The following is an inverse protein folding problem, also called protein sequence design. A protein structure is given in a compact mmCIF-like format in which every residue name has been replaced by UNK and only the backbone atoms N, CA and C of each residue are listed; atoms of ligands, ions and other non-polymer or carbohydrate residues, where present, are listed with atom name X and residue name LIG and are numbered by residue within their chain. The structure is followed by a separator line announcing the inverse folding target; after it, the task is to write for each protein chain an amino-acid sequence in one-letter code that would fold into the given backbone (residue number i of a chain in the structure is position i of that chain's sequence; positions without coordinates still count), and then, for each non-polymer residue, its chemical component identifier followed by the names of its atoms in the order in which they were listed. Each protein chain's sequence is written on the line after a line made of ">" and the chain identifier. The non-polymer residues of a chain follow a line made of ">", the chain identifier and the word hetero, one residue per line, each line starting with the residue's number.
data_IF_924594143590
#
_entry.id   IF_924594143590
#
_cell.length_a   1.000
_cell.length_b   1.000
_cell.length_c   1.000
_cell.angle_alpha   90.00
_cell.angle_beta   90.00
_cell.angle_gamma   90.00
#
_symmetry.space_group_name_H-M   'P 1'
#
loop_
_entity.id
_entity.type
_entity.pdbx_description
1 polymer ?
#
# COMPACT_ATOMS: atom_id res chain seq x y z
N UNK A 1 -26.89 -21.19 -4.20
CA UNK A 1 -25.64 -20.38 -4.77
C UNK A 1 -25.24 -19.09 -4.16
N UNK A 2 -26.34 -18.48 -4.01
CA UNK A 2 -25.74 -17.27 -2.89
C UNK A 2 -25.52 -17.73 -1.36
N UNK A 3 -26.19 -18.84 -0.68
CA UNK A 3 -25.49 -19.48 0.43
C UNK A 3 -23.94 -19.73 0.42
N UNK A 4 -23.71 -20.37 -0.65
CA UNK A 4 -21.58 -20.75 -1.12
C UNK A 4 -21.27 -19.26 -0.63
N UNK A 5 -21.68 -18.45 -1.87
CA UNK A 5 -20.68 -17.15 -1.88
C UNK A 5 -20.72 -16.76 -0.50
N UNK A 6 -21.78 -16.81 0.20
CA UNK A 6 -21.77 -15.64 1.98
C UNK A 6 -20.62 -17.04 2.87
N UNK A 7 -21.33 -17.72 2.67
CA UNK A 7 -19.97 -18.59 3.65
C UNK A 7 -18.79 -18.50 3.38
N UNK A 8 -18.30 -18.34 1.96
CA UNK A 8 -16.75 -18.38 1.89
C UNK A 8 -16.24 -16.58 1.84
N UNK A 9 -17.11 -15.59 2.00
CA UNK A 9 -16.57 -14.55 2.09
C UNK A 9 -16.69 -14.26 3.76
N UNK A 10 -18.03 -15.17 4.56
CA UNK A 10 -17.51 -15.27 5.80
C UNK A 10 -16.36 -15.92 6.38
N UNK A 11 -15.86 -16.83 5.85
CA UNK A 11 -14.78 -17.45 5.95
C UNK A 11 -13.39 -16.97 5.70
N UNK A 12 -13.40 -15.79 4.77
CA UNK A 12 -12.57 -15.19 4.79
C UNK A 12 -11.81 -13.97 5.73
N UNK A 13 -13.41 -13.04 5.96
CA UNK A 13 -12.80 -12.35 7.23
C UNK A 13 -12.53 -13.13 8.49
N UNK A 14 -12.85 -14.10 8.69
CA UNK A 14 -12.54 -14.81 9.95
C UNK A 14 -10.75 -15.46 9.83
N UNK A 15 -10.47 -15.34 8.88
CA UNK A 15 -8.86 -15.41 7.96
C UNK A 15 -8.03 -14.53 8.93
N UNK A 16 -6.62 -15.14 9.53
CA UNK A 16 -5.76 -13.94 9.50
C UNK A 16 -5.09 -13.80 8.63
N UNK A 17 -5.25 -14.51 7.31
CA UNK A 17 -4.38 -13.88 6.52
C UNK A 17 -5.25 -12.52 6.16
N UNK A 18 -6.66 -12.94 5.89
CA UNK A 18 -7.58 -11.50 5.42
C UNK A 18 -6.80 -10.04 6.41
N UNK A 19 -6.97 -10.64 7.76
CA UNK A 19 -6.34 -9.09 8.29
C UNK A 19 -5.64 -8.73 8.46
N UNK A 20 -4.21 -9.47 8.26
CA UNK A 20 -2.94 -9.45 7.77
C UNK A 20 -2.82 -8.53 6.59
N UNK A 21 -3.43 -8.75 5.46
CA UNK A 21 -3.53 -8.12 4.23
C UNK A 21 -4.05 -6.88 4.51
N UNK A 22 -5.05 -6.79 5.09
CA UNK A 22 -5.59 -5.47 5.19
C UNK A 22 -5.13 -4.60 6.15
N UNK A 23 -4.44 -4.81 7.36
CA UNK A 23 -4.18 -4.18 7.99
C UNK A 23 -2.48 -3.44 7.14
N UNK A 24 -2.03 -4.33 6.25
CA UNK A 24 -0.92 -3.51 5.38
C UNK A 24 -1.01 -2.74 4.73
N UNK A 25 -2.35 -3.22 3.34
CA UNK A 25 -2.86 -2.30 2.56
C UNK A 25 -3.30 -0.55 3.23
N UNK A 26 -4.05 -1.03 4.67
CA UNK A 26 -4.73 0.24 5.54
C UNK A 26 -3.41 1.20 5.87
N UNK A 27 -2.28 0.54 6.09
CA UNK A 27 -1.12 1.34 6.53
C UNK A 27 -0.25 1.81 5.43
N UNK A 28 -0.38 1.19 4.39
CA UNK A 28 0.41 2.11 2.90
C UNK A 28 -0.72 3.01 2.56
N UNK A 29 -1.94 2.34 2.44
CA UNK A 29 -2.55 3.33 2.07
C UNK A 29 -2.82 4.91 2.73
N UNK A 30 -2.76 4.47 4.27
CA UNK A 30 -2.27 6.38 5.22
C UNK A 30 -1.51 6.59 4.54
N UNK A 31 -0.04 6.18 4.80
CA UNK A 31 1.05 6.53 4.99
C UNK A 31 1.20 7.45 3.64
N UNK A 32 1.04 6.76 2.06
CA UNK A 32 0.76 7.37 0.90
C UNK A 32 0.06 8.44 0.90
N UNK A 33 -1.32 8.09 0.98
CA UNK A 33 -1.74 9.53 0.53
C UNK A 33 -2.43 10.40 1.48
N UNK A 34 -1.67 10.44 2.85
CA UNK A 34 -1.01 11.38 3.37
C UNK A 34 0.25 12.13 3.16
N UNK A 35 1.17 11.50 2.63
CA UNK A 35 2.22 12.15 1.70
C UNK A 35 1.93 13.18 0.55
N UNK A 36 1.31 12.48 -0.46
CA UNK A 36 0.61 12.85 -1.83
C UNK A 36 -0.22 14.20 -0.99
N UNK A 37 -1.44 14.12 -0.56
CA UNK A 37 -1.87 15.11 -0.13
C UNK A 37 -1.46 16.62 0.66
N UNK A 38 -0.08 16.57 1.11
CA UNK A 38 0.73 17.34 1.66
C UNK A 38 1.96 17.64 1.20
N UNK A 39 2.42 16.56 -0.27
CA UNK A 39 3.81 16.78 -0.42
C UNK A 39 3.82 18.37 -1.11
N UNK A 40 3.37 19.39 -1.81
CA UNK A 40 3.16 20.60 -2.28
C UNK A 40 3.78 21.74 -0.99
N UNK A 41 2.53 21.10 0.12
CA UNK A 41 2.72 22.81 1.33
C UNK A 41 4.01 22.10 2.03
N UNK A 42 3.59 20.81 2.10
CA UNK A 42 5.24 20.53 2.91
C UNK A 42 6.60 20.76 2.56
N UNK A 43 6.93 20.59 1.48
CA UNK A 43 8.09 21.47 0.60
C UNK A 43 8.02 22.64 0.40
N UNK A 44 7.22 23.37 0.15
CA UNK A 44 6.88 25.14 0.30
C UNK A 44 7.70 25.83 1.65
N UNK A 45 6.93 24.97 2.95
CA UNK A 45 7.26 25.00 4.46
C UNK A 45 8.33 25.16 4.71
N UNK A 46 9.03 24.10 3.56
CA UNK A 46 10.50 23.50 4.07
C UNK A 46 11.42 24.71 2.85
N UNK A 47 10.74 25.55 2.52
CA UNK A 47 11.82 26.89 1.55
C UNK A 47 11.95 26.22 0.17
N UNK A 48 11.34 25.15 -0.35
CA UNK A 48 10.91 24.95 -1.49
C UNK A 48 10.56 25.66 -2.47
N UNK A 49 10.95 26.31 -3.70
CA UNK A 49 10.00 27.07 -4.24
C UNK A 49 8.67 26.11 -5.13
N UNK A 50 7.70 27.29 -5.32
CA UNK A 50 6.11 26.57 -5.30
C UNK A 50 6.22 25.99 -6.58
N UNK A 51 6.95 26.59 -7.31
CA UNK A 51 7.24 25.34 -8.80
C UNK A 51 7.88 24.52 -8.91
N UNK A 52 8.97 24.16 -8.16
CA UNK A 52 9.95 22.67 -7.77
C UNK A 52 8.70 21.92 -6.72
N UNK A 53 7.89 22.83 -5.85
CA UNK A 53 7.01 21.66 -5.03
C UNK A 53 5.94 21.14 -6.05
N UNK A 54 5.62 22.03 -7.18
CA UNK A 54 3.94 21.28 -8.21
C UNK A 54 4.94 20.20 -9.07
N UNK A 55 5.54 20.82 -9.45
CA UNK A 55 6.72 19.69 -9.87
C UNK A 55 6.36 18.36 -9.45
N UNK A 56 6.91 18.29 -8.58
CA UNK A 56 7.21 16.79 -7.10
C UNK A 56 5.66 16.09 -7.37
N UNK A 57 4.89 16.71 -7.14
CA UNK A 57 3.33 16.66 -7.43
C UNK A 57 2.90 15.47 -8.84
N UNK A 58 3.08 16.46 -9.74
CA UNK A 58 3.30 16.08 -11.08
C UNK A 58 3.96 14.67 -11.35
N UNK A 59 5.52 14.69 -11.20
CA UNK A 59 5.94 13.89 -11.07
C UNK A 59 5.84 12.09 -9.95
N UNK A 60 5.10 12.58 -9.25
CA UNK A 60 4.37 11.41 -8.71
C UNK A 60 3.03 11.13 -9.15
N UNK A 61 2.45 11.92 -10.10
CA UNK A 61 1.03 11.58 -11.08
C UNK A 61 2.09 10.59 -12.29
N UNK A 62 2.80 11.00 -12.33
CA UNK A 62 3.31 10.69 -13.82
C UNK A 62 4.42 9.02 -13.07
N UNK A 63 5.01 8.69 -12.26
CA UNK A 63 5.07 7.67 -11.48
C UNK A 63 3.94 6.38 -11.07
N UNK A 64 3.23 6.92 -11.17
CA UNK A 64 1.81 6.14 -10.52
C UNK A 64 1.89 5.45 -11.85
N UNK A 65 1.40 6.03 -12.83
CA UNK A 65 1.32 5.47 -14.49
C UNK A 65 2.17 4.71 -14.83
N UNK A 66 3.60 4.49 -14.41
CA UNK A 66 4.37 3.78 -14.66
C UNK A 66 4.63 2.78 -13.26
N UNK A 67 4.65 2.81 -12.27
CA UNK A 67 4.15 2.04 -11.11
C UNK A 67 2.90 1.29 -11.44
N UNK A 68 2.10 1.39 -11.79
CA UNK A 68 0.80 0.49 -11.98
C UNK A 68 1.38 -0.28 -13.68
N UNK A 69 2.05 0.17 -14.44
CA UNK A 69 2.17 -0.77 -15.67
C UNK A 69 3.32 -1.70 -15.08
N UNK A 70 4.32 -1.18 -14.58
CA UNK A 70 5.39 -2.32 -14.06
C UNK A 70 4.77 -2.77 -13.05
N UNK A 71 3.80 -2.82 -12.09
CA UNK A 71 3.46 -3.74 -11.09
C UNK A 71 2.40 -5.14 -12.04
N UNK A 72 1.70 -4.63 -12.81
CA UNK A 72 1.26 -5.08 -13.71
C UNK A 72 1.80 -6.52 -14.55
N UNK A 73 3.04 -6.51 -15.48
CA UNK A 73 3.77 -6.54 -15.45
C UNK A 73 4.75 -7.89 -15.03
N UNK A 74 4.76 -7.22 -13.58
CA UNK A 74 5.39 -8.44 -12.64
C UNK A 74 4.78 -8.96 -11.88
N UNK A 75 2.99 -8.72 -11.67
CA UNK A 75 2.09 -9.56 -11.12
C UNK A 75 2.32 -10.74 -11.91
N UNK A 76 2.23 -10.55 -13.46
CA UNK A 76 2.47 -11.99 -14.57
C UNK A 76 3.15 -13.04 -14.41
N UNK A 77 4.73 -12.02 -13.89
CA UNK A 77 6.00 -13.31 -14.22
C UNK A 77 6.34 -13.66 -12.56
N UNK A 78 6.11 -12.98 -11.47
CA UNK A 78 6.92 -12.93 -9.95
C UNK A 78 5.21 -13.48 -9.12
N UNK A 79 5.99 -14.13 -8.10
CA UNK A 79 4.98 -14.35 -6.98
C UNK A 79 4.45 -13.33 -6.59
N UNK A 80 3.23 -12.75 -5.77
CA UNK A 80 2.44 -11.86 -5.65
C UNK A 80 3.21 -10.87 -3.98
N UNK A 81 3.48 -11.71 -3.52
CA UNK A 81 4.07 -11.76 -2.54
C UNK A 81 5.28 -10.68 -2.52
N UNK A 82 6.21 -11.10 -2.97
CA UNK A 82 7.58 -10.34 -3.40
C UNK A 82 7.07 -9.19 -4.03
N UNK A 83 6.12 -9.11 -5.32
CA UNK A 83 5.72 -7.95 -5.79
C UNK A 83 5.78 -6.58 -4.83
N UNK A 84 4.11 -7.15 -3.68
CA UNK A 84 3.66 -6.39 -2.64
C UNK A 84 4.62 -6.11 -1.89
N UNK A 85 5.78 -6.45 -1.36
CA UNK A 85 7.02 -5.77 -0.46
C UNK A 85 7.75 -4.96 -1.34
N UNK A 86 8.02 -5.43 -2.75
CA UNK A 86 9.30 -4.46 -3.46
C UNK A 86 8.03 -2.93 -3.69
N UNK A 87 6.80 -2.84 -3.63
CA UNK A 87 5.77 -1.64 -4.16
C UNK A 87 5.82 -1.05 -2.63
N UNK A 88 5.99 -1.79 -1.69
CA UNK A 88 5.57 -1.04 -0.63
C UNK A 88 7.01 -0.48 -0.04
N UNK A 89 8.35 -1.17 -0.31
CA UNK A 89 9.63 -0.60 0.19
C UNK A 89 9.81 0.40 -0.71
N UNK A 90 8.73 1.00 -1.96
CA UNK A 90 9.07 2.39 -2.58
C UNK A 90 8.62 3.29 -1.83
N UNK A 91 7.32 3.57 -1.43
CA UNK A 91 6.93 4.66 -0.14
C UNK A 91 7.81 4.68 0.97
N UNK A 92 8.17 3.14 1.46
CA UNK A 92 9.44 3.97 2.53
C UNK A 92 10.26 4.39 2.32
N UNK A 93 11.14 3.97 1.03
CA UNK A 93 11.89 4.43 0.89
C UNK A 93 12.19 6.22 0.57
N UNK A 94 11.21 6.43 0.33
CA UNK A 94 10.40 8.23 -0.09
C UNK A 94 10.20 8.94 0.97
N UNK A 95 9.71 8.01 2.21
CA UNK A 95 9.25 8.75 3.44
C UNK A 95 10.85 8.69 4.30
N UNK A 96 11.81 7.69 4.11
CA UNK A 96 13.23 7.82 4.99
C UNK A 96 13.48 8.92 4.08
N UNK A 97 13.62 9.66 2.46
CA UNK A 97 13.91 10.77 1.96
C UNK A 97 13.89 11.60 2.52
N UNK A 98 12.02 11.89 2.57
CA UNK A 98 11.86 13.40 3.34
C UNK A 98 11.96 13.29 4.88
N UNK A 99 12.57 12.07 5.54
CA UNK A 99 12.51 12.64 7.02
C UNK A 99 14.54 12.93 7.24
N UNK A 100 15.71 12.66 5.97
CA UNK A 100 16.70 12.48 6.31
C UNK A 100 17.50 13.98 5.85
N UNK A 101 16.43 14.16 4.49
CA UNK A 101 17.05 15.62 3.49
C UNK A 101 15.71 16.55 3.42
N UNK A 102 15.70 17.81 3.60
CA UNK A 102 15.03 18.73 2.97
C UNK A 102 14.84 19.43 1.51
N UNK A 103 15.70 18.91 0.94
CA UNK A 103 16.36 19.60 -0.40
C UNK A 103 15.30 19.20 -1.52
N UNK A 104 15.46 19.95 -2.54
CA UNK A 104 14.08 19.99 -3.58
C UNK A 104 14.33 18.69 -4.68
N UNK A 105 15.35 18.61 -5.13
CA UNK A 105 15.82 16.98 -5.05
C UNK A 105 15.22 15.89 -4.78
N UNK A 106 15.57 15.84 -3.12
CA UNK A 106 14.84 14.79 -3.04
C UNK A 106 13.54 14.67 -2.19
N UNK A 107 12.74 15.82 -2.23
CA UNK A 107 11.38 15.83 -2.90
C UNK A 107 10.47 15.63 -3.85
N UNK A 108 11.73 15.74 -4.60
CA UNK A 108 11.15 15.23 -5.98
C UNK A 108 11.29 13.62 -6.07
N UNK A 109 12.71 12.96 -5.72
CA UNK A 109 12.54 11.90 -5.89
C UNK A 109 11.85 10.69 -5.14
N UNK A 110 11.41 11.20 -3.92
CA UNK A 110 10.57 10.78 -2.95
C UNK A 110 9.24 11.02 -3.18
N UNK A 111 8.45 12.02 -3.87
CA UNK A 111 7.40 12.03 -4.71
C UNK A 111 7.40 10.75 -5.38
N UNK A 112 8.50 10.74 -6.20
CA UNK A 112 8.26 9.49 -7.46
C UNK A 112 8.12 8.41 -6.79
N UNK A 113 9.27 8.02 -5.75
CA UNK A 113 9.34 6.54 -5.02
C UNK A 113 7.30 6.88 -4.46
N UNK A 114 6.75 7.50 -3.79
CA UNK A 114 6.03 7.17 -3.18
C UNK A 114 4.64 7.02 -4.51
N UNK A 115 4.92 7.72 -5.31
CA UNK A 115 3.80 7.83 -6.25
C UNK A 115 4.11 6.15 -7.16
N UNK A 116 4.81 5.71 -7.58
CA UNK A 116 5.33 4.63 -8.33
C UNK A 116 4.44 3.84 -6.92
N UNK A 117 4.62 3.53 -5.87
CA UNK A 117 3.94 2.97 -5.05
C UNK A 117 2.34 2.87 -5.02
N UNK A 118 2.14 4.19 -5.00
CA UNK A 118 0.41 4.33 -5.46
C UNK A 118 -0.14 3.79 -6.04
N UNK A 119 0.87 3.62 -7.36
CA UNK A 119 0.24 2.93 -8.50
C UNK A 119 0.01 1.66 -8.76
N UNK A 120 0.53 0.34 -7.70
CA UNK A 120 0.36 -0.77 -7.78
C UNK A 120 -0.37 -1.21 -6.48
N UNK A 121 -1.19 -0.46 -6.02
CA UNK A 121 -1.83 -0.63 -4.89
C UNK A 121 -3.02 -1.40 -4.76
N UNK A 122 -4.28 -1.00 -5.81
CA UNK A 122 -5.06 -1.07 -6.06
C UNK A 122 -4.81 -2.49 -7.02
N UNK A 123 -3.99 -2.93 -7.64
CA UNK A 123 -3.84 -3.56 -8.52
C UNK A 123 -3.09 -4.81 -7.75
N UNK A 124 -2.06 -5.11 -6.42
CA UNK A 124 -1.55 -5.92 -5.89
C UNK A 124 -3.06 -6.47 -4.57
N UNK A 125 -4.22 -5.17 -4.13
CA UNK A 125 -5.16 -5.79 -3.92
C UNK A 125 -6.09 -6.98 -4.64
N UNK A 126 -6.50 -6.44 -5.88
CA UNK A 126 -7.24 -7.45 -6.36
C UNK A 126 -6.32 -8.82 -6.58
N UNK A 127 -5.32 -8.95 -7.12
CA UNK A 127 -4.50 -9.99 -7.35
C UNK A 127 -3.99 -11.12 -5.98
N UNK A 128 -3.45 -9.98 -4.95
CA UNK A 128 -3.32 -10.96 -4.07
C UNK A 128 -4.85 -11.70 -3.29
N UNK A 129 -5.95 -11.02 -3.65
CA UNK A 129 -7.09 -11.73 -3.07
C UNK A 129 -7.95 -13.19 -3.91
N UNK A 130 -7.18 -12.19 -5.22
CA UNK A 130 -7.61 -13.43 -6.09
C UNK A 130 -7.00 -14.73 -5.68
N UNK A 131 -5.57 -14.72 -5.22
CA UNK A 131 -4.36 -15.87 -5.26
C UNK A 131 -5.04 -16.25 -3.53
N UNK A 132 -5.23 -15.88 -2.46
CA UNK A 132 -5.28 -16.18 -1.34
C UNK A 132 -6.77 -16.84 -1.14
N UNK A 133 -7.74 -15.82 -1.61
CA UNK A 133 -9.50 -16.42 -1.60
C UNK A 133 -10.46 -16.80 -2.99
N UNK A 134 -9.66 -16.94 -4.06
CA UNK A 134 -10.42 -17.45 -4.78
C UNK A 134 -10.98 -16.23 -5.70
N UNK A 135 -11.86 -16.69 -7.01
CA UNK A 135 -12.41 -16.00 -7.70
C UNK A 135 -13.93 -15.99 -7.00
N UNK A 136 -14.39 -16.86 -6.18
CA UNK A 136 -16.05 -17.38 -6.07
C UNK A 136 -16.99 -15.90 -5.42
N UNK A 137 -16.40 -15.92 -4.69
CA UNK A 137 -17.04 -14.45 -3.42
C UNK A 137 -16.03 -13.24 -4.12
N UNK A 138 -15.37 -13.02 -5.10
CA UNK A 138 -14.40 -11.97 -5.39
C UNK A 138 -15.29 -10.63 -5.36
N UNK A 139 -15.98 -10.15 -5.57
CA UNK A 139 -16.40 -8.82 -5.75
C UNK A 139 -16.83 -8.57 -3.82
N UNK A 140 -17.45 -9.76 -3.20
CA UNK A 140 -17.20 -9.31 -2.11
C UNK A 140 -16.26 -8.89 -1.02
N UNK A 141 -15.37 -10.03 -1.12
CA UNK A 141 -13.86 -9.75 -0.55
C UNK A 141 -13.50 -8.80 -1.14
N UNK A 142 -13.25 -8.04 -2.28
CA UNK A 142 -12.62 -6.99 -2.63
C UNK A 142 -13.28 -5.42 -2.13
N UNK A 143 -14.34 -5.62 -1.88
CA UNK A 143 -15.57 -4.92 -1.10
C UNK A 143 -15.12 -4.21 -0.14
N UNK A 144 -14.62 -5.74 1.02
CA UNK A 144 -13.94 -5.08 2.26
C UNK A 144 -12.62 -4.51 2.19
N UNK A 145 -11.83 -5.55 1.47
CA UNK A 145 -9.90 -4.72 1.33
C UNK A 145 -10.05 -3.43 0.55
N UNK A 146 -11.24 -2.83 -0.26
CA UNK A 146 -11.59 -1.92 -0.82
C UNK A 146 -12.00 -0.50 0.51
N UNK A 147 -12.74 -1.09 0.76
CA UNK A 147 -13.39 -0.28 1.90
C UNK A 147 -12.02 0.12 3.26
N UNK A 148 -11.30 -0.79 3.78
CA UNK A 148 -10.18 -0.72 4.62
C UNK A 148 -9.20 0.11 3.84
N UNK A 149 -8.80 -0.20 2.82
CA UNK A 149 -8.10 0.57 1.70
C UNK A 149 -8.33 2.48 2.18
N UNK A 150 -9.62 2.51 1.45
CA UNK A 150 -10.61 3.64 1.59
C UNK A 150 -10.59 4.47 2.84
N UNK A 151 -9.97 3.55 3.79
CA UNK A 151 -10.41 4.63 5.15
C UNK A 151 -8.73 4.68 5.36
N UNK A 152 -7.93 3.99 5.30
CA UNK A 152 -6.58 4.45 5.21
C UNK A 152 -6.07 5.68 4.56
N UNK A 153 -6.51 5.89 3.58
CA UNK A 153 -6.42 6.74 2.19
C UNK A 153 -7.17 8.44 3.44
N UNK A 154 -8.32 8.10 3.49
CA UNK A 154 -9.26 9.39 4.03
C UNK A 154 -8.68 9.67 5.36
N UNK A 155 -7.90 8.79 6.35
CA UNK A 155 -7.90 9.45 7.41
C UNK A 155 -5.97 9.58 7.22
N UNK A 156 -5.31 9.24 6.13
CA UNK A 156 -4.19 9.64 5.98
C UNK A 156 -3.47 11.12 5.99
N UNK A 157 -4.25 11.89 5.11
CA UNK A 157 -4.04 13.42 4.53
C UNK A 157 -4.97 14.21 6.52
N UNK A 158 -6.02 13.48 6.88
CA UNK A 158 -6.13 14.04 8.03
C UNK A 158 -5.25 14.12 9.06
N UNK A 159 -4.66 12.68 9.34
CA UNK A 159 -3.79 12.55 10.51
C UNK A 159 -2.29 13.72 10.23
N UNK A 160 -1.67 13.69 9.10
CA UNK A 160 -0.52 14.38 8.47
C UNK A 160 -0.82 15.67 8.56
N UNK A 161 -1.95 16.41 8.51
CA UNK A 161 -2.48 17.71 8.59
C UNK A 161 -2.28 17.74 9.63
N UNK A 162 -3.34 16.83 11.22
CA UNK A 162 -2.73 17.30 12.58
C UNK A 162 -2.37 17.29 13.13
N UNK A 163 -1.27 16.47 12.59
CA UNK A 163 0.30 16.28 13.02
C UNK A 163 1.21 17.79 12.83
N UNK A 164 0.66 17.91 11.60
CA UNK A 164 1.65 19.38 11.37
C UNK A 164 1.03 20.56 12.03
N UNK A 165 -0.50 20.21 12.29
CA UNK A 165 -1.10 21.85 13.44
C UNK A 165 -0.63 21.79 14.67
N UNK A 166 -0.22 20.52 15.64
CA UNK A 166 -0.48 20.23 16.87
C UNK A 166 1.06 20.30 17.03
N UNK A 167 2.44 20.37 15.95
CA UNK A 167 3.50 19.86 16.17
C UNK A 167 3.94 21.25 15.86
N UNK A 168 3.57 21.68 14.35
CA UNK A 168 4.50 22.76 13.86
C UNK A 168 5.18 21.57 12.83
N UNK A 169 5.24 20.50 12.76
CA UNK A 169 6.34 19.74 11.51
C UNK A 169 5.19 18.40 11.12
N UNK A 170 5.70 18.28 10.02
CA UNK A 170 4.98 17.17 9.34
C UNK A 170 6.06 15.52 9.22
N UNK A 171 6.88 16.01 10.73
CA UNK A 171 8.05 14.63 11.02
C UNK A 171 7.41 13.65 11.75
N UNK A 172 6.89 13.50 12.62
CA UNK A 172 5.99 13.01 13.74
C UNK A 172 4.88 11.86 12.67
N UNK A 173 4.55 12.78 11.21
CA UNK A 173 3.69 11.99 10.74
C UNK A 173 4.74 10.52 9.92
N UNK A 174 5.92 11.74 9.30
CA UNK A 174 6.54 11.07 8.60
C UNK A 174 7.02 9.47 8.98
N UNK A 175 7.43 10.10 10.31
CA UNK A 175 8.13 8.91 11.43
C UNK A 175 6.76 7.27 11.62
N UNK A 176 5.68 7.68 11.95
CA UNK A 176 5.05 6.27 12.30
C UNK A 176 4.25 6.30 10.68
N UNK A 177 4.30 6.88 10.07
CA UNK A 177 4.09 6.32 8.75
C UNK A 177 5.02 5.34 8.08
N UNK A 178 6.29 5.78 8.08
CA UNK A 178 7.14 5.04 7.85
C UNK A 178 7.38 3.57 8.72
N UNK A 179 7.28 3.57 9.96
CA UNK A 179 7.18 2.84 11.05
C UNK A 179 5.65 1.50 10.35
N UNK A 180 4.82 2.34 10.35
CA UNK A 180 3.18 1.54 9.48
C UNK A 180 3.45 0.70 8.49
N UNK A 181 4.17 1.44 7.53
CA UNK A 181 4.56 0.84 6.02
C UNK A 181 5.78 -0.45 6.23
N UNK A 182 7.25 -0.09 7.25
CA UNK A 182 7.80 -1.13 7.60
C UNK A 182 6.62 -1.98 8.32
N UNK A 183 6.48 -2.30 8.89
CA UNK A 183 4.89 -3.32 9.37
C UNK A 183 4.48 -4.04 8.64
N UNK A 184 3.88 -3.31 7.30
CA UNK A 184 3.28 -3.46 6.20
C UNK A 184 4.40 -4.92 5.62
N UNK A 185 5.58 -4.46 5.18
CA UNK A 185 6.25 -5.02 4.63
C UNK A 185 7.00 -6.47 5.27
N UNK A 186 6.41 -6.46 6.73
CA UNK A 186 7.26 -7.51 7.34
C UNK A 186 5.83 -8.76 7.11
N UNK A 187 4.37 -7.90 7.67
CA UNK A 187 3.35 -8.76 7.66
C UNK A 187 3.46 -9.37 6.13
N UNK A 188 3.47 -8.56 4.90
CA UNK A 188 3.17 -9.76 3.61
C UNK A 188 4.33 -10.50 3.63
N UNK A 189 5.89 -10.23 4.38
CA UNK A 189 7.09 -11.31 4.50
C UNK A 189 6.36 -12.16 5.34
N UNK A 190 5.52 -12.63 6.07
CA UNK A 190 5.08 -13.60 7.14
C UNK A 190 3.54 -14.42 6.08
N UNK A 191 2.98 -13.55 5.07
CA UNK A 191 2.46 -14.46 4.43
C UNK A 191 2.98 -15.12 3.32
N UNK A 192 4.27 -15.00 3.09
CA UNK A 192 4.96 -16.16 2.35
C UNK A 192 4.90 -17.46 2.98
N UNK A 193 5.08 -17.74 4.30
CA UNK A 193 5.18 -18.88 4.76
C UNK A 193 3.40 -19.93 4.82
N UNK A 194 2.52 -18.64 4.85
CA UNK A 194 1.10 -19.52 4.53
C UNK A 194 0.55 -19.89 3.54
N UNK A 195 0.85 -18.81 2.38
CA UNK A 195 0.44 -20.30 0.75
C UNK A 195 1.14 -20.97 0.56
N UNK A 196 2.08 -21.77 1.32
CA UNK A 196 3.08 -22.95 0.53
C UNK A 196 2.36 -23.71 1.22
N UNK A 197 1.48 -23.86 2.25
CA UNK A 197 0.61 -25.18 2.95
C UNK A 197 -0.84 -24.99 2.16
N UNK A 198 -1.45 -24.67 1.89
CA UNK A 198 -2.48 -24.50 1.43
C UNK A 198 -2.47 -25.64 -0.05
N UNK A 199 -1.35 -25.36 -0.66
CA UNK A 199 -1.34 -26.30 -1.98
C UNK A 199 -0.88 -28.24 -1.22
N UNK A 200 0.29 -28.58 -0.75
CA UNK A 200 -0.25 -29.29 0.28
C UNK A 200 -1.02 -30.10 0.35
N UNK A 201 -2.30 -29.44 1.07
CA UNK A 201 -3.25 -30.53 1.49
C UNK A 201 -4.51 -30.59 0.28
N UNK A 202 -4.09 -29.98 -0.57
CA UNK A 202 -5.16 -30.24 -2.01
C UNK A 202 -4.33 -31.36 -2.60
N UNK A 203 -3.22 -32.01 -2.78
CA UNK A 203 -2.88 -33.05 -3.21
C UNK A 203 -2.65 -34.20 -2.66
N UNK A 204 -3.60 -34.70 -0.83
CA UNK A 204 -3.95 -35.65 -0.75
C UNK A 204 -4.79 -35.95 -0.39
N UNK A 205 -5.86 -35.46 -1.03
CA UNK A 205 -7.52 -35.88 -1.39
C UNK A 205 -7.69 -36.16 -2.90
N UNK A 206 -6.94 -36.24 -3.54
CA UNK A 206 -6.89 -36.68 -5.34
C UNK A 206 -6.29 -38.16 -5.17
N UNK A 207 -6.70 -38.73 -4.18
CA UNK A 207 -5.42 -40.04 -4.38
C UNK A 207 -6.62 -41.44 -3.60
N UNK A 208 -7.67 -40.91 -3.62
CA UNK A 208 -8.52 -42.60 -2.90
C UNK A 208 -9.80 -42.46 -3.43
#
# INVERSE_FOLDING_TARGET
>A
LGDVYKRQAQQARTSVVFWVMASAFFLVALAVSGVIAHIVPMLVDRGVEARSATAAISAAGLALLAGRLVAGWMLDRYPTHYVAILFFCLPLGGLALLLLNQSPQVGLAAAVLVGLGLGAEVDLIAFMQSRYFGQKAFGEIYGYFFAIFMLGSGLGPFLMGQSHRLTGSYNVFLTLAAIGVLGACVLMGILKGQGAVGHRHAGLQGTA
#
